data_IF_627005914350
#
_entry.id   IF_627005914350
#
_cell.length_a   1.000
_cell.length_b   1.000
_cell.length_c   1.000
_cell.angle_alpha   90.00
_cell.angle_beta   90.00
_cell.angle_gamma   90.00
#
_symmetry.space_group_name_H-M   'P 1'
#
loop_
_entity.id
_entity.type
_entity.pdbx_description
1 polymer ?
#
# COMPACT_ATOMS: atom_id res chain seq x y z
N UNK A 1 24.49 3.90 2.67
CA UNK A 1 23.24 5.18 3.25
C UNK A 1 22.00 4.38 3.21
N UNK A 2 21.76 3.34 2.00
CA UNK A 2 20.68 3.07 1.74
C UNK A 2 20.23 2.76 2.46
N UNK A 3 20.44 1.33 3.31
CA UNK A 3 20.03 0.81 4.38
C UNK A 3 19.29 1.23 5.58
N UNK A 4 19.71 2.43 6.04
CA UNK A 4 19.17 3.60 7.16
C UNK A 4 17.72 3.84 6.75
N UNK A 5 17.41 4.64 5.49
CA UNK A 5 16.56 4.68 4.68
C UNK A 5 15.59 3.22 4.48
N UNK A 6 16.00 2.42 4.40
CA UNK A 6 15.50 0.89 3.94
C UNK A 6 14.32 0.37 5.58
N UNK A 7 15.37 0.86 6.47
CA UNK A 7 14.62 0.48 7.69
C UNK A 7 14.03 0.95 8.57
N UNK A 8 13.78 2.52 8.00
CA UNK A 8 12.92 3.51 8.39
C UNK A 8 11.43 3.44 7.58
N UNK A 9 11.60 3.06 6.13
CA UNK A 9 10.59 2.99 4.77
C UNK A 9 9.43 1.95 5.48
N UNK A 10 10.81 0.66 5.79
CA UNK A 10 10.03 -0.63 6.12
C UNK A 10 9.04 -0.19 7.50
N UNK A 11 10.20 0.49 8.45
CA UNK A 11 9.07 0.28 9.56
C UNK A 11 7.76 1.36 9.23
N UNK A 12 7.52 2.33 8.59
CA UNK A 12 6.50 3.15 8.06
C UNK A 12 5.70 2.32 7.51
N UNK A 13 5.42 1.64 7.18
CA UNK A 13 4.74 0.70 6.17
C UNK A 13 4.22 -0.30 7.21
N UNK A 14 5.00 -1.13 7.67
CA UNK A 14 4.61 -1.69 9.11
C UNK A 14 3.67 -1.07 9.81
N UNK A 15 3.93 0.31 10.48
CA UNK A 15 2.95 0.99 10.75
C UNK A 15 1.63 1.25 10.35
N UNK A 16 1.59 1.91 9.51
CA UNK A 16 0.82 2.57 8.34
C UNK A 16 -0.50 0.95 7.94
N UNK A 17 0.05 -0.41 8.27
CA UNK A 17 -0.34 -1.27 8.17
C UNK A 17 -1.45 -1.64 8.96
N UNK A 18 -0.64 -2.00 9.90
CA UNK A 18 -1.29 -2.08 11.26
C UNK A 18 -2.24 -0.85 11.92
N UNK A 19 -2.27 0.51 11.77
CA UNK A 19 -3.01 1.61 11.45
C UNK A 19 -4.24 0.76 10.96
N UNK A 20 -4.38 0.52 10.12
CA UNK A 20 -5.64 0.36 9.22
C UNK A 20 -5.98 -1.21 9.64
N UNK A 21 -5.25 -2.07 10.04
CA UNK A 21 -5.96 -3.05 10.58
C UNK A 21 -6.80 -2.65 11.84
N UNK A 22 -6.03 -1.52 12.20
CA UNK A 22 -6.76 -2.04 14.25
C UNK A 22 -7.65 -1.00 14.31
N UNK A 23 -7.96 0.10 13.48
CA UNK A 23 -8.51 1.84 13.19
C UNK A 23 -9.26 1.26 12.02
N UNK A 24 -9.19 0.54 10.75
CA UNK A 24 -10.44 0.78 9.87
C UNK A 24 -10.27 -0.67 9.53
N UNK A 25 -9.97 -1.87 10.17
CA UNK A 25 -10.58 -3.15 9.81
C UNK A 25 -9.90 -3.63 8.68
N UNK A 26 -8.56 -3.49 8.03
CA UNK A 26 -7.91 -3.29 6.51
C UNK A 26 -8.83 -2.65 5.55
N UNK A 27 -10.12 -1.99 5.66
CA UNK A 27 -10.27 -1.28 4.76
C UNK A 27 -9.79 -0.41 3.61
N UNK A 28 -8.95 0.54 4.12
CA UNK A 28 -7.86 0.98 3.81
C UNK A 28 -7.48 0.41 2.46
N UNK A 29 -6.11 -0.98 3.15
CA UNK A 29 -5.44 -1.47 1.91
C UNK A 29 -6.75 -1.79 0.93
N UNK A 30 -7.49 -2.20 1.12
CA UNK A 30 -8.19 -3.42 -0.02
C UNK A 30 -8.64 -2.13 -0.81
N UNK A 31 -9.23 -1.37 0.12
CA UNK A 31 -9.43 -0.28 -1.24
C UNK A 31 -8.52 0.39 -2.01
N UNK A 32 -7.31 0.18 -1.56
CA UNK A 32 -6.27 0.56 -2.32
C UNK A 32 -5.48 -0.23 -2.99
N UNK A 33 -5.70 -1.64 -2.74
CA UNK A 33 -5.53 -3.06 -3.66
C UNK A 33 -6.62 -2.90 -4.81
N UNK A 34 -8.06 -2.84 -4.78
CA UNK A 34 -8.74 -2.55 -5.79
C UNK A 34 -8.60 -1.20 -6.79
N UNK A 35 -8.53 -0.21 -6.17
CA UNK A 35 -8.06 0.94 -6.75
C UNK A 35 -6.68 0.67 -8.05
N UNK A 36 -5.63 0.15 -7.32
CA UNK A 36 -4.56 -0.50 -8.29
C UNK A 36 -4.78 -1.62 -9.14
N UNK A 37 -5.84 -2.27 -9.23
CA UNK A 37 -5.83 -3.39 -9.97
C UNK A 37 -7.18 -2.88 -10.95
N UNK A 38 -7.71 -1.59 -10.75
CA UNK A 38 -8.55 -0.77 -11.99
C UNK A 38 -7.34 -0.54 -12.82
N UNK A 39 -6.47 0.64 -12.27
CA UNK A 39 -5.55 1.10 -12.86
C UNK A 39 -4.80 0.51 -13.50
N UNK A 40 -4.43 -0.81 -13.05
CA UNK A 40 -3.30 -1.84 -14.10
C UNK A 40 -4.38 -2.41 -15.61
N UNK A 41 -5.86 -2.51 -14.61
CA UNK A 41 -6.90 -2.61 -16.33
C UNK A 41 -6.34 -1.45 -16.91
N UNK A 42 -6.80 -0.25 -16.41
CA UNK A 42 -6.85 0.79 -16.97
C UNK A 42 -5.64 1.01 -18.46
N UNK A 43 -4.35 0.93 -17.65
CA UNK A 43 -3.42 0.98 -18.62
C UNK A 43 -2.79 -0.22 -19.38
N UNK A 44 -3.55 -1.14 -18.92
CA UNK A 44 -3.64 -2.77 -19.94
C UNK A 44 -4.45 -2.19 -21.29
N UNK A 45 -5.66 -1.49 -21.05
CA UNK A 45 -6.52 -0.93 -21.99
C UNK A 45 -5.90 -0.28 -23.45
N UNK A 46 -4.76 0.65 -22.79
CA UNK A 46 -3.82 1.40 -23.67
C UNK A 46 -3.26 0.75 -24.55
N UNK A 47 -2.64 -0.86 -23.98
CA UNK A 47 -1.32 -1.39 -24.85
C UNK A 47 -2.40 -1.82 -25.91
#
# INVERSE_FOLDING_TARGET
MTNRIALWLGALLILLILADVFADDGRILLFLAKKTADLVQYVAFWR
#
